data_IF_569844074265
#
_entry.id   IF_569844074265
#
_cell.length_a   1.000
_cell.length_b   1.000
_cell.length_c   1.000
_cell.angle_alpha   90.00
_cell.angle_beta   90.00
_cell.angle_gamma   90.00
#
_symmetry.space_group_name_H-M   'P 1'
#
loop_
_entity.id
_entity.type
_entity.pdbx_description
1 polymer ?
#
# COMPACT_ATOMS: atom_id res chain seq x y z
N UNK A 1 -14.01 27.75 -0.34
CA UNK A 1 -13.02 26.75 -0.55
C UNK A 1 -13.42 25.80 -1.50
N UNK A 2 -13.01 25.13 -2.78
CA UNK A 2 -13.55 24.28 -3.73
C UNK A 2 -13.94 22.64 -3.49
N UNK A 3 -12.85 22.66 -2.55
CA UNK A 3 -12.61 21.51 -2.28
C UNK A 3 -12.89 20.91 -0.26
N UNK A 4 -13.27 21.59 0.50
CA UNK A 4 -14.22 21.57 1.21
C UNK A 4 -15.82 21.32 1.49
N UNK A 5 -16.37 20.76 2.39
CA UNK A 5 -17.68 20.96 2.39
C UNK A 5 -18.32 20.34 3.66
N UNK A 6 -19.02 21.19 3.81
CA UNK A 6 -19.70 21.33 5.40
C UNK A 6 -20.90 19.74 5.55
N UNK A 7 -20.67 19.08 7.08
CA UNK A 7 -22.10 18.04 6.65
C UNK A 7 -22.65 18.99 8.09
N UNK A 8 -24.07 18.37 7.96
CA UNK A 8 -25.43 18.73 8.94
C UNK A 8 -25.19 17.76 10.25
N UNK A 9 -23.98 17.12 10.95
CA UNK A 9 -23.81 15.96 11.98
C UNK A 9 -22.08 16.71 12.28
N UNK A 10 -22.29 16.65 14.07
CA UNK A 10 -21.08 16.96 14.96
C UNK A 10 -20.75 16.73 15.99
N UNK A 11 -19.86 16.86 16.43
CA UNK A 11 -19.56 16.04 17.82
C UNK A 11 -20.91 15.91 18.87
N UNK A 12 -22.14 16.53 19.02
CA UNK A 12 -23.03 16.02 19.68
C UNK A 12 -24.15 14.44 18.85
N UNK A 13 -23.46 14.60 17.61
CA UNK A 13 -23.55 12.66 16.65
C UNK A 13 -22.45 12.00 16.81
N UNK A 14 -21.13 12.32 17.59
CA UNK A 14 -20.42 11.22 17.99
C UNK A 14 -19.38 11.59 16.87
N UNK A 15 -19.40 12.40 16.06
CA UNK A 15 -18.16 12.99 15.17
C UNK A 15 -16.60 13.61 15.57
N UNK A 16 -15.80 13.27 15.22
CA UNK A 16 -14.37 13.80 15.46
C UNK A 16 -13.41 13.68 14.53
N UNK A 17 -12.11 14.74 14.42
CA UNK A 17 -11.61 15.74 13.36
C UNK A 17 -10.84 13.70 13.14
N UNK A 18 -10.77 13.35 11.62
CA UNK A 18 -10.01 12.85 11.01
C UNK A 18 -10.45 11.12 10.67
N UNK A 19 -12.34 11.36 11.25
CA UNK A 19 -13.32 10.34 10.63
C UNK A 19 -13.15 10.27 9.33
N UNK A 20 -13.14 9.27 8.44
CA UNK A 20 -13.32 9.18 7.37
C UNK A 20 -14.91 9.32 6.50
N UNK A 21 -14.99 10.03 5.69
CA UNK A 21 -16.21 9.73 4.81
C UNK A 21 -16.39 10.04 3.25
N UNK A 22 -17.41 8.42 3.35
CA UNK A 22 -17.62 7.90 2.06
C UNK A 22 -19.23 8.16 1.56
N UNK A 23 -19.03 7.72 0.70
CA UNK A 23 -20.22 7.61 -0.10
C UNK A 23 -20.77 6.02 -0.78
N UNK A 24 -21.89 5.40 -1.10
CA UNK A 24 -21.98 4.58 -1.70
C UNK A 24 -21.00 4.43 -3.05
N UNK A 25 -20.50 5.16 -3.68
CA UNK A 25 -19.56 5.07 -4.45
C UNK A 25 -18.16 5.05 -4.18
N UNK A 26 -18.03 5.72 -2.91
CA UNK A 26 -16.49 5.35 -3.13
C UNK A 26 -15.85 6.38 -1.87
N UNK A 27 -14.91 6.74 -1.46
CA UNK A 27 -13.92 7.98 -0.77
C UNK A 27 -14.45 9.22 -1.28
N UNK A 28 -15.28 10.02 -0.30
CA UNK A 28 -15.66 11.35 -0.46
C UNK A 28 -14.06 12.55 0.12
N UNK A 29 -13.58 12.06 1.45
CA UNK A 29 -12.95 12.42 2.29
C UNK A 29 -12.69 12.04 3.56
N UNK A 30 -12.20 13.50 4.50
CA UNK A 30 -12.09 13.01 5.96
C UNK A 30 -12.25 14.73 6.28
N UNK A 31 -13.04 14.07 7.77
CA UNK A 31 -13.30 15.31 8.65
C UNK A 31 -12.35 16.29 9.28
N UNK A 32 -12.15 17.22 9.27
CA UNK A 32 -10.82 18.52 9.65
C UNK A 32 -11.31 19.47 10.83
N UNK A 33 -12.88 19.78 10.97
CA UNK A 33 -13.15 20.56 11.62
C UNK A 33 -14.66 20.33 12.20
N UNK A 34 -14.44 20.16 13.50
CA UNK A 34 -15.89 19.29 14.26
C UNK A 34 -16.24 20.66 15.26
N UNK A 35 -17.65 21.07 14.80
CA UNK A 35 -18.86 21.85 15.85
C UNK A 35 -19.69 20.83 16.50
N UNK A 36 -20.56 21.73 17.39
CA UNK A 36 -21.47 20.88 18.14
C UNK A 36 -22.60 20.23 17.38
N UNK A 37 -23.09 20.67 16.31
CA UNK A 37 -24.26 20.29 14.99
C UNK A 37 -23.48 20.32 13.54
N UNK A 38 -22.10 20.20 13.33
CA UNK A 38 -21.64 20.42 12.19
C UNK A 38 -20.19 20.16 11.40
N UNK A 39 -20.11 19.56 10.62
CA UNK A 39 -18.36 19.21 10.49
C UNK A 39 -18.04 19.71 8.94
N UNK A 40 -16.11 20.36 9.37
CA UNK A 40 -16.10 20.30 7.72
C UNK A 40 -15.07 19.04 7.23
N UNK A 41 -15.32 18.63 6.11
CA UNK A 41 -14.79 17.64 5.42
C UNK A 41 -13.71 18.80 3.76
N UNK A 42 -12.78 17.84 4.57
CA UNK A 42 -11.71 17.96 3.45
C UNK A 42 -11.81 17.21 2.33
N UNK A 43 -11.98 17.16 1.06
CA UNK A 43 -12.13 16.06 -0.07
C UNK A 43 -10.83 15.60 -0.46
N UNK A 44 -11.08 14.30 -0.91
CA UNK A 44 -9.95 13.51 -1.72
C UNK A 44 -9.31 14.20 -2.47
N UNK A 45 -9.72 15.38 -3.53
CA UNK A 45 -9.41 16.41 -4.61
C UNK A 45 -8.64 17.40 -4.06
N UNK A 46 -8.66 17.77 -2.76
CA UNK A 46 -7.72 19.14 -2.08
C UNK A 46 -6.36 18.66 -2.22
N UNK A 47 -5.39 19.47 -2.36
CA UNK A 47 -4.03 19.53 -2.22
C UNK A 47 -3.84 19.22 -1.27
N UNK A 48 -4.43 19.95 0.00
CA UNK A 48 -3.73 19.39 1.52
C UNK A 48 -3.94 18.05 1.98
N UNK A 49 -4.87 17.09 0.90
CA UNK A 49 -5.52 16.25 0.86
C UNK A 49 -3.83 14.43 0.88
N UNK A 50 -4.29 13.73 1.70
CA UNK A 50 -3.48 12.62 1.22
C UNK A 50 -4.14 11.40 1.81
N UNK A 51 -4.44 10.19 1.05
CA UNK A 51 -5.00 9.22 1.11
C UNK A 51 -4.25 8.20 1.13
N UNK A 52 -3.32 7.15 1.96
CA UNK A 52 -2.57 5.75 1.60
C UNK A 52 -3.17 4.81 0.68
N UNK A 53 -2.54 4.98 -0.39
CA UNK A 53 -3.75 3.91 -1.75
C UNK A 53 -2.86 2.77 -2.27
N UNK A 54 -3.69 1.96 -2.46
CA UNK A 54 -3.00 0.55 -3.53
C UNK A 54 -3.49 0.24 -4.92
N UNK A 55 -3.24 -0.23 -5.69
CA UNK A 55 -3.31 -0.59 -6.65
C UNK A 55 -4.20 -2.05 -5.99
N UNK A 56 -5.82 -2.45 -7.00
CA UNK A 56 -6.39 -3.45 -6.20
C UNK A 56 -5.75 -5.01 -6.59
N UNK A 57 -5.43 -5.12 -7.97
CA UNK A 57 -5.14 -6.10 -8.14
C UNK A 57 -3.63 -6.76 -7.88
N UNK A 58 -2.48 -5.24 -8.06
CA UNK A 58 -1.08 -5.90 -8.15
C UNK A 58 -0.18 -5.24 -6.46
N UNK A 59 -1.41 -4.45 -5.76
CA UNK A 59 -1.21 -4.78 -4.52
C UNK A 59 0.01 -3.16 -4.55
N UNK A 60 0.32 -3.27 -5.44
CA UNK A 60 1.54 -1.60 -5.42
C UNK A 60 1.03 -0.57 -4.36
N UNK A 61 1.37 0.25 -3.79
CA UNK A 61 1.27 1.01 -2.67
C UNK A 61 2.07 2.31 -3.13
N UNK A 62 0.89 3.70 -2.82
CA UNK A 62 1.54 4.59 -3.22
C UNK A 62 0.49 6.20 -2.19
N UNK A 63 0.98 6.86 -2.55
CA UNK A 63 0.02 8.19 -1.44
C UNK A 63 -0.97 9.00 -2.95
N UNK A 64 -2.26 8.91 -2.47
CA UNK A 64 -3.10 9.58 -3.51
C UNK A 64 -3.57 11.09 -3.15
N UNK A 65 -2.93 12.01 -3.61
CA UNK A 65 -3.04 13.45 -3.35
C UNK A 65 -3.60 14.09 -4.50
N UNK A 66 -4.50 15.14 -3.79
CA UNK A 66 -5.32 16.01 -4.98
C UNK A 66 -4.39 16.83 -5.27
N UNK A 67 -5.00 17.73 -6.80
CA UNK A 67 -3.67 18.88 -7.03
C UNK A 67 -4.50 19.91 -6.86
N UNK A 68 -3.89 21.00 -7.59
CA UNK A 68 -4.43 22.17 -7.53
C UNK A 68 -5.63 22.88 -8.66
N UNK A 69 -5.47 21.90 -9.70
CA UNK A 69 -6.35 21.79 -10.83
C UNK A 69 -7.55 20.47 -10.59
N UNK A 70 -7.06 20.08 -9.14
CA UNK A 70 -8.46 19.34 -8.91
C UNK A 70 -8.59 18.02 -8.93
N UNK A 71 -7.30 17.02 -10.02
CA UNK A 71 -6.57 16.16 -10.65
C UNK A 71 -6.25 14.88 -9.06
N UNK A 72 -6.79 13.98 -9.01
CA UNK A 72 -5.96 13.33 -8.70
C UNK A 72 -4.36 12.49 -8.59
N UNK A 73 -3.35 12.81 -8.36
CA UNK A 73 -2.37 11.76 -8.52
C UNK A 73 -1.92 10.69 -7.48
N UNK A 74 -1.75 9.73 -7.98
CA UNK A 74 -1.11 8.68 -7.25
C UNK A 74 0.32 8.51 -7.05
N UNK A 75 0.87 8.83 -6.10
CA UNK A 75 2.75 9.05 -6.18
C UNK A 75 3.44 7.94 -5.21
N UNK A 76 4.68 7.82 -5.53
CA UNK A 76 5.41 7.02 -5.30
C UNK A 76 5.09 5.81 -4.75
N UNK A 77 4.46 5.27 -6.09
CA UNK A 77 4.41 3.87 -6.79
C UNK A 77 5.70 3.71 -7.26
N UNK A 78 6.66 2.65 -7.02
CA UNK A 78 7.84 2.33 -7.69
C UNK A 78 7.52 1.92 -9.51
N UNK A 79 8.17 2.19 -9.65
CA UNK A 79 8.50 1.86 -11.89
C UNK A 79 8.77 0.33 -11.83
N UNK A 80 8.49 -0.51 -10.45
CA UNK A 80 8.95 -1.32 -10.77
C UNK A 80 7.72 -2.46 -10.92
N UNK A 81 6.73 -1.62 -10.09
CA UNK A 81 5.26 -2.22 -10.01
C UNK A 81 4.74 -2.32 -11.67
N UNK A 82 3.63 -3.34 -11.66
CA UNK A 82 3.04 -3.10 -12.93
C UNK A 82 1.47 -2.38 -12.67
N UNK A 83 1.94 -1.48 -12.97
CA UNK A 83 0.23 -0.53 -13.13
C UNK A 83 -0.22 -0.19 -14.85
N UNK A 84 -1.14 -0.33 -14.71
CA UNK A 84 -1.96 0.11 -15.88
C UNK A 84 -2.99 0.98 -15.83
N UNK A 85 -3.16 1.53 -16.88
CA UNK A 85 -4.43 2.40 -17.31
C UNK A 85 -5.41 1.62 -16.88
N UNK A 86 -7.10 1.87 -16.21
CA UNK A 86 -7.93 1.17 -16.05
C UNK A 86 -7.51 0.12 -14.70
N UNK A 87 -6.52 0.05 -13.92
CA UNK A 87 -6.64 -0.10 -12.40
C UNK A 87 -7.19 0.51 -11.91
N UNK A 88 -7.36 -0.36 -10.42
CA UNK A 88 -8.82 0.46 -9.66
C UNK A 88 -7.76 0.25 -8.39
N UNK A 89 -8.04 1.83 -8.22
CA UNK A 89 -7.08 2.70 -6.88
C UNK A 89 -7.99 2.11 -5.53
N UNK A 90 -7.70 2.07 -4.44
CA UNK A 90 -8.47 1.70 -3.33
C UNK A 90 -7.67 1.96 -1.88
N UNK A 91 -8.40 2.23 -0.77
CA UNK A 91 -7.26 2.39 0.24
C UNK A 91 -6.20 1.20 0.66
N UNK A 92 -5.50 1.33 1.09
CA UNK A 92 -4.51 0.21 1.77
C UNK A 92 -5.15 0.23 3.46
N UNK A 93 -5.47 1.38 3.60
CA UNK A 93 -5.50 0.90 5.26
C UNK A 93 -4.12 1.57 6.27
N UNK A 94 -2.78 1.45 5.68
CA UNK A 94 -2.12 2.34 6.14
C UNK A 94 -2.33 3.55 6.88
N UNK A 95 -1.71 3.71 7.92
CA UNK A 95 -1.97 5.20 8.96
C UNK A 95 -3.44 5.00 9.64
N UNK A 96 -4.36 4.36 9.47
CA UNK A 96 -5.52 3.96 10.31
C UNK A 96 -6.55 4.75 10.58
N UNK A 97 -6.63 5.74 9.48
CA UNK A 97 -7.55 7.05 9.07
C UNK A 97 -8.48 6.26 8.45
N UNK A 98 -8.02 5.37 6.80
CA UNK A 98 -9.16 5.04 6.08
C UNK A 98 -9.27 3.37 6.39
N UNK A 99 -10.22 2.81 6.21
CA UNK A 99 -10.26 1.61 6.20
C UNK A 99 -9.88 0.96 4.92
N UNK A 100 -9.08 -0.23 4.98
CA UNK A 100 -8.80 -1.13 3.66
C UNK A 100 -9.15 -1.09 2.63
N UNK A 101 -9.56 -1.14 1.30
CA UNK A 101 -10.64 -1.63 0.64
C UNK A 101 -11.48 -0.81 -0.22
N UNK A 102 -11.60 0.34 0.07
CA UNK A 102 -12.50 1.56 -0.31
C UNK A 102 -12.12 2.01 -1.54
N UNK A 103 -12.89 2.27 -2.31
CA UNK A 103 -12.88 2.49 -3.57
C UNK A 103 -12.28 4.17 -3.66
N UNK A 104 -11.18 4.43 -3.76
CA UNK A 104 -10.98 5.83 -5.09
C UNK A 104 -11.00 6.62 -5.63
N UNK A 105 -10.49 5.50 -6.98
CA UNK A 105 -10.78 5.91 -8.50
C UNK A 105 -10.09 4.86 -9.59
N UNK A 106 -10.15 5.18 -9.92
CA UNK A 106 -9.05 4.39 -11.63
C UNK A 106 -8.18 5.48 -12.38
N UNK A 107 -6.97 4.46 -12.16
CA UNK A 107 -5.92 5.23 -13.54
C UNK A 107 -6.13 5.59 -14.75
N UNK A 108 -5.88 6.57 -14.82
CA UNK A 108 -6.53 7.66 -16.43
C UNK A 108 -5.09 7.15 -16.53
N UNK A 109 -3.91 7.79 -16.73
CA UNK A 109 -2.73 7.88 -17.39
C UNK A 109 -1.41 7.16 -16.45
N UNK A 110 -0.44 6.59 -16.75
CA UNK A 110 0.79 6.63 -15.98
C UNK A 110 2.14 6.87 -16.93
N UNK A 111 2.63 8.13 -16.38
CA UNK A 111 3.62 8.09 -17.19
C UNK A 111 5.03 8.26 -16.42
N UNK A 112 6.51 7.68 -17.18
CA UNK A 112 7.63 7.26 -16.44
C UNK A 112 8.18 8.07 -17.16
N UNK A 113 9.10 8.78 -16.59
CA UNK A 113 10.28 9.24 -17.08
C UNK A 113 11.68 8.39 -17.54
N UNK A 114 12.56 8.52 -18.23
CA UNK A 114 13.76 7.70 -18.50
C UNK A 114 14.60 7.52 -16.92
N UNK A 115 14.64 8.81 -15.89
CA UNK A 115 15.28 8.57 -14.70
C UNK A 115 14.74 8.30 -13.31
N UNK A 116 13.21 8.62 -13.66
CA UNK A 116 12.28 8.29 -12.68
C UNK A 116 12.17 7.07 -12.13
N UNK A 117 12.43 6.77 -10.54
CA UNK A 117 12.19 5.67 -9.43
C UNK A 117 10.76 5.50 -9.49
N UNK A 118 9.96 6.45 -9.43
CA UNK A 118 8.44 6.29 -9.36
C UNK A 118 7.86 6.85 -10.28
N UNK A 119 6.55 5.99 -11.01
CA UNK A 119 5.60 6.49 -12.02
C UNK A 119 4.69 7.87 -11.46
N UNK A 120 4.52 8.74 -12.31
CA UNK A 120 3.64 9.76 -12.35
C UNK A 120 2.19 8.91 -12.71
N UNK A 121 1.55 9.28 -11.83
CA UNK A 121 0.29 8.15 -12.10
C UNK A 121 -1.33 8.91 -12.12
N UNK A 122 -2.12 9.52 -13.06
CA UNK A 122 -3.52 10.23 -12.80
C UNK A 122 -4.16 9.54 -12.63
N UNK A 123 -5.03 10.20 -11.44
CA UNK A 123 -6.80 9.04 -11.08
C UNK A 123 -7.55 9.94 -11.61
N UNK A 124 -8.38 9.07 -12.10
CA UNK A 124 -9.85 9.56 -12.26
C UNK A 124 -10.73 9.18 -10.89
N UNK A 125 -11.07 10.35 -9.98
CA UNK A 125 -11.96 10.06 -8.82
C UNK A 125 -13.49 8.95 -9.28
N UNK A 126 -13.07 8.12 -8.02
CA UNK A 126 -14.53 6.87 -8.45
C UNK A 126 -16.13 7.77 -8.10
N UNK A 127 -15.63 9.12 -7.29
CA UNK A 127 -16.87 9.89 -6.83
C UNK A 127 -16.50 11.61 -6.61
N UNK A 128 -17.49 11.94 -6.54
CA UNK A 128 -17.59 13.78 -6.37
C UNK A 128 -18.32 13.98 -5.43
N UNK A 129 -18.16 15.11 -4.50
CA UNK A 129 -18.78 15.75 -3.44
C UNK A 129 -20.09 16.37 -4.38
N UNK A 130 -20.05 16.68 -5.56
CA UNK A 130 -20.82 17.12 -6.25
C UNK A 130 -22.27 16.25 -6.46
N UNK A 131 -22.05 15.02 -6.85
CA UNK A 131 -22.90 14.14 -7.13
C UNK A 131 -23.34 13.43 -5.93
N UNK A 132 -23.24 13.84 -4.38
CA UNK A 132 -23.59 13.33 -3.26
C UNK A 132 -24.51 13.63 -2.50
N UNK A 133 -25.48 13.84 -2.01
CA UNK A 133 -26.66 14.20 -1.36
C UNK A 133 -26.20 13.90 0.09
N UNK A 134 -25.99 12.41 0.20
CA UNK A 134 -26.12 12.06 1.35
C UNK A 134 -24.49 11.01 1.57
N UNK A 135 -23.64 10.93 2.98
CA UNK A 135 -22.73 10.51 3.43
C UNK A 135 -22.68 9.86 4.67
N UNK A 136 -21.50 9.05 4.49
CA UNK A 136 -21.45 8.32 6.03
C UNK A 136 -20.24 8.41 5.95
N UNK A 137 -20.51 8.74 7.62
CA UNK A 137 -18.87 8.77 8.34
C UNK A 137 -18.75 7.64 8.91
N UNK A 138 -17.46 6.91 8.72
CA UNK A 138 -17.08 6.17 9.58
C UNK A 138 -16.33 5.98 11.34
N UNK A 139 -17.22 5.61 11.96
CA UNK A 139 -16.84 6.25 13.32
C UNK A 139 -16.01 5.33 13.94
N UNK A 140 -15.86 4.48 13.81
CA UNK A 140 -14.54 2.87 14.49
C UNK A 140 -14.38 2.56 13.28
N UNK A 141 -13.13 1.82 13.24
CA UNK A 141 -11.93 1.22 12.79
C UNK A 141 -12.46 -0.55 13.46
N UNK A 142 -12.33 -1.78 12.77
CA UNK A 142 -12.14 -2.71 13.43
C UNK A 142 -10.61 -3.05 12.92
N UNK A 143 -10.06 -3.61 13.95
CA UNK A 143 -8.44 -4.08 13.79
C UNK A 143 -8.41 -4.67 12.25
N UNK A 144 -9.40 -5.68 11.66
CA UNK A 144 -9.42 -6.39 10.61
C UNK A 144 -9.07 -5.29 9.05
N UNK A 145 -9.77 -3.98 9.61
CA UNK A 145 -9.85 -3.08 8.77
C UNK A 145 -8.54 -1.66 8.79
N UNK A 146 -7.92 -2.03 9.54
CA UNK A 146 -6.58 -1.00 9.63
C UNK A 146 -5.13 -1.91 9.50
N UNK A 147 -4.68 -1.68 8.53
CA UNK A 147 -3.26 -2.34 8.01
C UNK A 147 -2.48 -1.98 9.65
N UNK A 148 -1.98 -3.04 10.55
CA UNK A 148 -0.70 -2.69 11.48
C UNK A 148 0.60 -2.24 11.13
N UNK A 149 1.68 -1.54 11.87
CA UNK A 149 2.48 -1.26 11.65
C UNK A 149 3.58 -2.26 11.62
N UNK A 150 3.19 -3.42 11.99
CA UNK A 150 3.79 -4.82 12.11
C UNK A 150 3.49 -5.46 10.65
N UNK A 151 2.53 -5.30 9.86
CA UNK A 151 1.94 -5.53 8.84
C UNK A 151 3.01 -5.18 7.69
N UNK A 152 3.26 -4.11 7.80
CA UNK A 152 3.96 -3.44 7.13
C UNK A 152 5.91 -2.84 7.65
N UNK A 153 5.89 -3.87 8.18
CA UNK A 153 7.70 -4.23 8.61
C UNK A 153 7.77 -5.61 8.28
N UNK A 154 6.41 -6.66 8.04
CA UNK A 154 7.17 -8.23 7.87
C UNK A 154 7.05 -7.42 5.88
N UNK A 155 6.29 -6.97 5.05
CA UNK A 155 6.12 -6.65 3.98
C UNK A 155 7.75 -6.27 3.31
N UNK A 156 8.32 -5.18 4.41
CA UNK A 156 9.55 -5.28 4.13
C UNK A 156 11.02 -6.06 4.34
N UNK A 157 10.53 -7.16 5.04
CA UNK A 157 11.51 -7.80 5.56
C UNK A 157 11.53 -9.53 5.15
N UNK A 158 11.31 -9.29 3.71
CA UNK A 158 10.57 -10.35 2.66
C UNK A 158 12.53 -10.76 2.96
N UNK A 159 13.49 -11.81 3.41
CA UNK A 159 14.85 -11.89 2.72
C UNK A 159 14.65 -12.66 1.28
N UNK A 160 15.68 -11.94 0.40
CA UNK A 160 16.47 -12.53 -0.16
C UNK A 160 16.91 -13.73 -0.11
N UNK A 161 16.17 -14.83 -0.78
CA UNK A 161 16.52 -16.16 -1.19
C UNK A 161 17.78 -16.72 -0.40
N UNK A 162 17.09 -17.75 0.64
CA UNK A 162 17.81 -19.09 0.87
C UNK A 162 17.85 -20.04 -0.37
N UNK A 163 19.09 -20.00 -0.11
CA UNK A 163 19.32 -21.17 -1.36
C UNK A 163 18.90 -22.51 -0.38
N UNK A 164 18.10 -23.76 -1.34
CA UNK A 164 18.02 -25.00 -1.07
C UNK A 164 18.91 -25.88 -0.93
N UNK A 165 19.60 -25.68 0.48
CA UNK A 165 20.35 -27.10 0.51
C UNK A 165 19.85 -28.24 0.60
N UNK A 166 19.60 -29.14 -0.40
CA UNK A 166 18.84 -30.49 -0.28
C UNK A 166 20.11 -31.39 0.31
N UNK A 167 19.49 -31.30 1.97
CA UNK A 167 19.98 -32.34 2.51
C UNK A 167 19.99 -33.91 2.18
N UNK A 168 21.23 -34.31 1.44
CA UNK A 168 20.98 -35.41 0.93
C UNK A 168 21.20 -36.36 2.60
N UNK A 169 20.28 -37.44 2.75
CA UNK A 169 20.56 -38.22 4.27
C UNK A 169 21.08 -39.66 3.92
N UNK A 170 22.12 -39.82 3.62
CA UNK A 170 23.00 -41.09 3.45
C UNK A 170 23.30 -41.88 5.35
N UNK A 171 22.58 -42.82 5.62
CA UNK A 171 22.55 -44.05 6.58
C UNK A 171 24.08 -44.25 6.46
N UNK A 172 23.91 -44.92 8.31
CA UNK A 172 25.50 -45.16 8.45
C UNK A 172 25.33 -46.86 8.68
N UNK A 173 26.05 -47.55 8.06
CA UNK A 173 26.07 -48.89 8.41
C UNK A 173 27.85 -48.78 8.42
N UNK A 174 28.04 -49.64 9.76
CA UNK A 174 29.20 -49.78 10.29
C UNK A 174 30.63 -51.01 9.44
N UNK A 175 32.08 -50.76 9.31
CA UNK A 175 32.17 -52.21 9.82
C UNK A 175 34.07 -52.11 9.67
N UNK A 176 34.90 -51.59 10.27
CA UNK A 176 36.40 -52.33 10.94
C UNK A 176 36.95 -53.41 9.80
N UNK A 177 38.32 -52.92 10.12
CA UNK A 177 39.27 -53.56 9.99
C UNK A 177 40.69 -53.07 9.22
N UNK A 178 41.51 -52.66 9.67
CA UNK A 178 43.40 -53.16 9.89
C UNK A 178 44.11 -53.40 8.52
N UNK A 179 44.96 -52.62 8.89
CA UNK A 179 46.34 -52.81 8.42
C UNK A 179 46.75 -52.83 7.35
N UNK A 180 47.95 -51.66 7.19
CA UNK A 180 48.88 -52.39 7.42
C UNK A 180 50.11 -52.00 5.43
N UNK A 181 51.14 -51.05 5.75
CA UNK A 181 52.35 -51.39 5.31
C UNK A 181 52.87 -50.53 3.98
N UNK A 182 53.29 -49.26 4.69
CA UNK A 182 54.71 -49.01 3.43
C UNK A 182 54.87 -48.75 2.34
N UNK A 183 55.90 -47.57 2.09
CA UNK A 183 57.23 -47.46 0.85
C UNK A 183 56.81 -47.34 0.34
N UNK A 184 57.14 -46.14 -0.84
CA UNK A 184 58.95 -45.53 -1.37
C UNK A 184 58.71 -45.01 -2.44
N UNK A 185 59.02 -44.14 -3.05
CA UNK A 185 59.87 -43.84 -4.06
C UNK A 185 59.55 -43.40 -5.24
N UNK A 186 59.56 -42.68 -6.41
CA UNK A 186 60.82 -41.99 -6.47
C UNK A 186 60.29 -40.76 -7.92
N UNK A 187 60.98 -39.82 -7.67
CA UNK A 187 61.81 -38.98 -8.76
C UNK A 187 61.30 -39.28 -10.55
N UNK A 188 60.92 -38.04 -11.12
CA UNK A 188 61.56 -37.60 -12.04
C UNK A 188 61.07 -37.18 -13.12
N UNK A 189 61.44 -35.89 -12.83
CA UNK A 189 61.93 -34.75 -13.95
C UNK A 189 60.98 -34.70 -15.48
N UNK A 190 61.12 -33.81 -16.05
CA UNK A 190 61.27 -33.33 -17.27
C UNK A 190 59.94 -33.17 -18.60
N UNK A 191 60.01 -32.17 -19.01
CA UNK A 191 60.05 -32.02 -20.40
C UNK A 191 58.75 -30.36 -20.24
#
# INVERSE_FOLDING_TARGET
DVYKRQIDKGSADGLTINMPVTSSAGVIGQIIEVSAKTSTVRLIGDENSGVSAMVQDTRAQGMLQGQADGTLRLEYVSVDSDVKVGDIIVTSGIGGVFPKGLPLGTVSSVEKSANDVYYTIVVRAQTTAENNEEVLVITSLTDEQSTSDEDVSTANSTPQGTSRDVATKTKDESSDDSSDTSETTDSGSNE
#
